data_IF_253194200412
#
_entry.id   IF_253194200412
#
_cell.length_a   1.000
_cell.length_b   1.000
_cell.length_c   1.000
_cell.angle_alpha   90.00
_cell.angle_beta   90.00
_cell.angle_gamma   90.00
#
_symmetry.space_group_name_H-M   'P 1'
#
loop_
_entity.id
_entity.type
_entity.pdbx_description
1 polymer ?
#
# COMPACT_ATOMS: atom_id res chain seq x y z
N UNK A 1 -1.64 -23.70 9.55
CA UNK A 1 -2.28 -24.60 9.72
C UNK A 1 -1.32 -25.77 9.87
N UNK A 2 -0.48 -25.96 11.10
CA UNK A 2 0.59 -27.17 10.96
C UNK A 2 0.17 -28.35 12.07
N UNK A 3 0.30 -29.63 11.28
CA UNK A 3 -0.07 -31.27 11.92
C UNK A 3 0.27 -30.77 13.69
N UNK A 4 -0.70 -31.22 14.61
CA UNK A 4 -0.43 -31.38 16.13
C UNK A 4 -0.70 -33.27 16.58
N UNK A 5 0.13 -33.30 17.67
CA UNK A 5 -0.44 -34.87 18.12
C UNK A 5 -0.22 -34.38 19.77
N UNK A 6 -1.42 -35.16 19.77
CA UNK A 6 -1.64 -34.65 21.07
C UNK A 6 -2.52 -36.01 21.85
N UNK A 7 -2.06 -37.29 23.15
CA UNK A 7 -2.55 -38.20 22.88
C UNK A 7 -2.68 -39.28 22.36
N UNK A 8 -1.28 -39.32 21.40
CA UNK A 8 -1.37 -39.95 20.24
C UNK A 8 -2.37 -39.94 19.14
N UNK A 9 -3.38 -38.80 19.08
CA UNK A 9 -3.62 -38.03 17.99
C UNK A 9 -3.40 -37.25 17.42
N UNK A 10 -3.44 -37.72 15.84
CA UNK A 10 -2.83 -36.39 15.06
C UNK A 10 -4.26 -35.53 14.13
N UNK A 11 -3.97 -33.95 14.32
CA UNK A 11 -4.77 -33.49 13.69
C UNK A 11 -4.52 -31.85 13.10
N UNK A 12 -5.30 -31.47 12.55
CA UNK A 12 -4.75 -30.00 12.06
C UNK A 12 -5.17 -29.23 13.08
N UNK A 13 -3.77 -28.74 13.22
CA UNK A 13 -4.25 -27.27 13.93
C UNK A 13 -4.72 -25.80 12.82
N UNK A 14 -6.10 -25.80 13.92
CA UNK A 14 -7.14 -24.67 12.91
C UNK A 14 -6.78 -23.62 13.54
N UNK A 15 -6.02 -22.82 14.69
CA UNK A 15 -5.48 -21.87 15.15
C UNK A 15 -5.08 -21.01 14.45
N UNK A 16 -5.20 -20.35 13.41
CA UNK A 16 -4.91 -19.69 12.13
C UNK A 16 -4.26 -18.75 12.63
N UNK A 17 -2.77 -18.48 12.51
CA UNK A 17 -2.19 -17.16 12.99
C UNK A 17 -0.35 -17.80 12.72
N UNK A 18 0.45 -16.55 12.90
CA UNK A 18 1.52 -16.34 12.67
C UNK A 18 2.43 -17.66 13.02
N UNK A 19 3.11 -18.07 11.59
CA UNK A 19 4.20 -19.64 11.87
C UNK A 19 4.92 -19.13 12.65
N UNK A 20 5.83 -17.98 13.35
CA UNK A 20 6.52 -17.78 14.31
C UNK A 20 6.15 -18.39 15.61
N UNK A 21 4.89 -18.21 15.79
CA UNK A 21 4.23 -18.84 16.96
C UNK A 21 4.19 -20.30 17.36
N UNK A 22 5.09 -21.23 16.43
CA UNK A 22 5.11 -22.66 16.25
C UNK A 22 6.28 -22.50 15.68
N UNK A 23 7.31 -22.20 15.62
CA UNK A 23 8.33 -22.67 14.45
C UNK A 23 8.90 -23.91 14.60
N UNK A 24 8.75 -24.72 15.26
CA UNK A 24 9.25 -26.38 15.73
C UNK A 24 8.26 -27.54 14.59
N UNK A 25 6.75 -26.66 15.02
CA UNK A 25 5.77 -27.41 13.78
C UNK A 25 5.29 -26.81 12.50
N UNK A 26 6.10 -25.68 12.18
CA UNK A 26 5.68 -25.20 10.62
C UNK A 26 6.71 -24.69 9.93
N UNK A 27 8.30 -24.90 10.64
CA UNK A 27 9.56 -24.36 9.55
C UNK A 27 10.61 -25.00 9.67
N UNK A 28 10.59 -25.52 11.33
CA UNK A 28 11.70 -27.05 11.21
C UNK A 28 11.23 -28.34 10.67
N UNK A 29 10.09 -28.56 10.27
CA UNK A 29 9.57 -29.81 9.79
C UNK A 29 10.22 -29.54 8.21
N UNK A 30 10.41 -28.92 7.82
CA UNK A 30 11.74 -28.67 6.92
C UNK A 30 13.21 -27.71 6.53
N UNK A 31 13.03 -26.91 7.70
CA UNK A 31 14.82 -26.43 7.81
C UNK A 31 15.53 -26.69 9.03
N UNK A 32 16.68 -27.44 8.90
CA UNK A 32 17.88 -27.63 10.49
C UNK A 32 17.94 -26.45 10.98
N UNK A 33 17.61 -25.48 10.58
CA UNK A 33 18.23 -24.17 11.41
C UNK A 33 17.85 -23.75 13.44
N UNK A 34 18.27 -23.29 13.54
CA UNK A 34 17.74 -22.97 15.12
C UNK A 34 16.59 -21.93 14.70
N UNK A 35 15.67 -22.02 16.42
CA UNK A 35 14.43 -21.19 15.94
C UNK A 35 14.75 -19.83 15.81
N UNK A 36 16.04 -19.26 16.45
CA UNK A 36 16.21 -17.86 16.76
C UNK A 36 17.07 -17.69 14.87
N UNK A 37 17.50 -18.44 14.64
CA UNK A 37 18.13 -18.33 13.43
C UNK A 37 16.41 -18.24 12.32
N UNK A 38 15.76 -18.90 12.49
CA UNK A 38 14.24 -18.93 11.20
C UNK A 38 13.71 -17.32 11.69
N UNK A 39 13.44 -17.13 12.78
CA UNK A 39 12.62 -15.73 13.55
C UNK A 39 13.55 -14.48 12.71
N UNK A 40 14.50 -14.93 13.08
CA UNK A 40 15.79 -13.94 12.70
C UNK A 40 15.72 -12.96 11.08
N UNK A 41 15.64 -14.30 10.49
CA UNK A 41 15.78 -14.19 8.83
C UNK A 41 14.37 -13.98 8.37
N UNK A 42 13.03 -14.35 8.82
CA UNK A 42 11.93 -13.71 8.63
C UNK A 42 11.81 -12.05 9.34
N UNK A 43 12.39 -11.97 10.60
CA UNK A 43 11.71 -10.00 10.61
C UNK A 43 12.96 -9.80 10.11
N UNK A 44 14.21 -10.07 9.60
CA UNK A 44 15.11 -9.17 8.56
C UNK A 44 14.49 -8.96 7.02
N UNK A 45 13.53 -10.04 6.84
CA UNK A 45 12.82 -9.71 5.49
C UNK A 45 11.75 -8.60 5.62
N UNK A 46 11.00 -8.97 6.76
CA UNK A 46 9.78 -8.26 7.05
C UNK A 46 10.38 -6.08 7.38
N UNK A 47 11.55 -6.35 8.35
CA UNK A 47 12.11 -4.82 8.15
C UNK A 47 12.39 -4.25 7.17
N UNK A 48 13.39 -5.29 6.57
CA UNK A 48 13.58 -4.80 5.01
C UNK A 48 12.79 -4.21 3.49
N UNK A 49 11.38 -4.82 4.03
CA UNK A 49 10.41 -4.86 3.29
C UNK A 49 9.79 -3.21 3.57
N UNK A 50 9.87 -3.45 4.81
CA UNK A 50 8.95 -2.26 5.92
C UNK A 50 9.52 -0.87 5.23
N UNK A 51 11.10 -0.80 5.86
CA UNK A 51 11.82 0.69 4.63
C UNK A 51 11.44 1.02 3.69
N UNK A 52 11.63 0.01 2.43
CA UNK A 52 11.02 -0.27 0.86
C UNK A 52 10.03 0.63 0.44
N UNK A 53 8.93 -0.02 1.53
CA UNK A 53 7.63 0.83 1.63
C UNK A 53 7.18 2.35 2.00
N UNK A 54 7.92 2.12 3.36
CA UNK A 54 8.19 3.33 3.82
C UNK A 54 8.58 4.70 2.53
N UNK A 55 9.90 4.15 2.37
CA UNK A 55 10.48 5.29 1.58
C UNK A 55 9.60 5.57 0.16
N UNK A 56 9.00 4.58 -0.29
CA UNK A 56 8.31 4.40 -1.64
C UNK A 56 6.74 5.58 -1.24
N UNK A 57 6.62 5.31 0.14
CA UNK A 57 5.15 5.77 0.67
C UNK A 57 5.43 7.17 0.56
N UNK A 58 7.02 7.85 0.94
CA UNK A 58 7.04 9.32 1.30
C UNK A 58 6.62 9.77 -0.10
N UNK A 59 7.42 9.38 -1.22
CA UNK A 59 7.58 10.25 -2.37
C UNK A 59 6.58 9.36 -3.22
N UNK A 60 5.26 8.95 -2.92
CA UNK A 60 4.07 8.97 -3.41
C UNK A 60 3.44 10.23 -3.16
N UNK A 61 3.16 10.47 -1.31
CA UNK A 61 2.68 11.33 -0.48
C UNK A 61 3.17 13.03 -1.14
N UNK A 62 4.43 13.09 -1.00
CA UNK A 62 5.35 14.39 -1.69
C UNK A 62 4.61 14.13 -3.28
N UNK A 63 4.76 13.77 -3.96
CA UNK A 63 3.89 13.71 -5.48
C UNK A 63 2.67 14.06 -5.44
N UNK A 64 1.65 13.71 -4.37
CA UNK A 64 0.39 14.18 -4.11
C UNK A 64 0.34 15.44 -4.01
N UNK A 65 1.15 16.27 -3.34
CA UNK A 65 1.56 17.18 -2.41
C UNK A 65 1.44 18.49 -3.21
N UNK A 66 3.27 17.85 -4.38
CA UNK A 66 3.69 18.74 -5.25
C UNK A 66 2.52 18.93 -6.63
N UNK A 67 1.40 17.69 -7.23
CA UNK A 67 0.30 17.87 -7.42
C UNK A 67 -0.44 19.04 -7.36
N UNK A 68 -0.95 18.76 -5.67
CA UNK A 68 -1.78 19.96 -5.78
C UNK A 68 -1.08 21.46 -4.99
N UNK A 69 0.44 21.27 -5.20
CA UNK A 69 0.38 23.14 -5.06
C UNK A 69 0.63 23.53 -6.72
N UNK A 70 1.33 22.47 -8.06
CA UNK A 70 0.99 22.62 -9.58
C UNK A 70 -1.03 23.20 -9.82
N UNK A 71 -1.27 22.44 -9.37
CA UNK A 71 -3.30 23.04 -9.49
C UNK A 71 -3.39 24.29 -9.02
N UNK A 72 -2.67 24.44 -7.46
CA UNK A 72 -2.91 25.95 -6.75
C UNK A 72 -2.04 27.22 -7.84
N UNK A 73 -1.11 26.99 -8.11
CA UNK A 73 -0.18 27.63 -9.46
C UNK A 73 -1.04 28.06 -10.96
N UNK A 74 -1.66 27.55 -10.83
CA UNK A 74 -3.15 27.85 -12.24
C UNK A 74 -2.71 26.27 -12.87
N UNK A 75 -1.58 25.54 -13.11
CA UNK A 75 -1.77 24.14 -13.77
C UNK A 75 -3.31 23.67 -14.20
N UNK A 76 -2.94 23.46 -15.47
CA UNK A 76 -4.52 22.74 -15.87
C UNK A 76 -4.30 20.88 -15.61
N UNK A 77 -5.50 20.71 -15.98
CA UNK A 77 -5.51 19.09 -15.76
C UNK A 77 -4.87 18.78 -17.29
N UNK A 78 -4.69 19.24 -18.48
CA UNK A 78 -3.99 18.26 -19.87
C UNK A 78 -2.32 18.52 -19.46
N UNK A 79 -2.30 19.67 -18.35
CA UNK A 79 -0.76 19.53 -18.23
C UNK A 79 -0.29 18.56 -17.04
N UNK A 80 -1.05 18.45 -15.94
CA UNK A 80 -0.92 16.96 -14.99
C UNK A 80 -1.75 15.68 -15.19
N UNK A 81 -2.07 15.43 -16.90
CA UNK A 81 -1.98 14.15 -17.46
C UNK A 81 -0.76 13.68 -16.90
N UNK A 82 0.49 13.93 -17.31
CA UNK A 82 1.65 12.54 -17.31
C UNK A 82 1.88 12.67 -15.20
N UNK A 83 2.11 13.94 -14.53
CA UNK A 83 2.15 13.24 -12.81
C UNK A 83 1.12 12.66 -12.86
N UNK A 84 -0.21 12.85 -12.97
CA UNK A 84 -1.49 11.71 -12.45
C UNK A 84 -1.53 10.32 -12.51
N UNK A 85 -0.93 10.44 -13.79
CA UNK A 85 -0.96 8.89 -14.19
C UNK A 85 0.21 8.35 -13.87
N UNK A 86 1.43 9.00 -13.48
CA UNK A 86 2.73 8.40 -12.84
C UNK A 86 2.08 7.77 -11.29
N UNK A 87 1.38 9.14 -10.90
CA UNK A 87 1.10 8.53 -9.37
C UNK A 87 0.42 7.36 -8.89
N UNK A 88 -0.71 7.51 -9.80
CA UNK A 88 -1.60 6.39 -9.72
C UNK A 88 -0.74 5.16 -10.26
N UNK A 89 0.54 4.64 -10.93
CA UNK A 89 0.79 4.00 -11.20
C UNK A 89 1.90 3.40 -9.75
N UNK A 90 2.49 4.73 -9.18
CA UNK A 90 3.00 4.52 -8.33
C UNK A 90 2.57 3.82 -7.30
N UNK A 91 1.34 4.47 -6.69
CA UNK A 91 0.38 3.99 -5.92
C UNK A 91 -0.24 2.21 -6.00
N UNK A 92 -0.18 2.16 -7.20
CA UNK A 92 -0.99 0.83 -7.33
C UNK A 92 -0.16 -0.20 -7.26
N UNK A 93 1.31 0.08 -7.38
CA UNK A 93 2.05 -1.06 -7.33
C UNK A 93 2.73 -0.68 -5.93
N UNK A 94 2.55 0.06 -4.86
CA UNK A 94 2.75 0.18 -3.54
C UNK A 94 2.01 -0.41 -3.11
N UNK A 95 0.70 -0.38 -3.16
CA UNK A 95 -0.20 -0.50 -2.54
C UNK A 95 -0.41 -2.24 -2.51
N UNK A 96 -0.11 -2.82 -3.84
CA UNK A 96 -0.25 -3.97 -3.90
C UNK A 96 1.01 -5.24 -3.03
N UNK A 97 1.68 -4.50 -2.57
CA UNK A 97 2.41 -4.88 -0.97
C UNK A 97 2.18 -4.78 0.00
N UNK A 98 1.57 -3.10 0.31
CA UNK A 98 0.85 -2.95 1.36
C UNK A 98 0.21 -3.04 1.52
N UNK A 99 -0.98 -4.25 0.54
CA UNK A 99 -2.30 -4.97 1.11
C UNK A 99 -2.24 -6.47 1.65
N UNK A 100 -0.42 -6.68 1.74
CA UNK A 100 -0.20 -8.11 2.38
C UNK A 100 0.90 -8.00 3.46
N UNK A 101 -0.40 -8.69 4.91
CA UNK A 101 0.19 -8.62 6.07
C UNK A 101 1.64 -8.89 6.35
N UNK A 102 2.10 -9.84 5.18
CA UNK A 102 3.06 -10.64 5.23
C UNK A 102 4.44 -9.70 4.93
N UNK A 103 4.13 -8.74 4.88
CA UNK A 103 5.75 -7.71 4.67
C UNK A 103 6.56 -8.21 3.83
N UNK A 104 6.34 -8.95 3.00
CA UNK A 104 7.77 -9.85 1.93
C UNK A 104 7.96 -11.31 1.90
N UNK A 105 7.51 -11.59 3.22
CA UNK A 105 7.88 -12.98 3.82
C UNK A 105 7.37 -13.94 2.51
N UNK A 106 6.17 -14.16 1.91
CA UNK A 106 5.84 -14.86 1.18
C UNK A 106 6.82 -14.77 -0.39
N UNK A 107 7.10 -13.44 -0.77
CA UNK A 107 7.87 -13.42 -2.21
C UNK A 107 9.07 -11.95 -2.00
N UNK A 108 9.71 -12.34 -1.49
CA UNK A 108 11.01 -10.83 -1.10
C UNK A 108 11.52 -10.36 -2.37
N UNK A 109 11.73 -11.21 -3.56
CA UNK A 109 12.11 -10.43 -4.41
C UNK A 109 11.24 -9.86 -5.39
N UNK A 110 10.29 -10.41 -4.93
CA UNK A 110 9.22 -9.92 -6.28
C UNK A 110 8.30 -8.51 -5.43
N UNK A 111 8.65 -8.56 -4.16
CA UNK A 111 7.69 -7.40 -3.69
C UNK A 111 8.84 -6.09 -3.22
N UNK A 112 10.00 -6.86 -3.47
CA UNK A 112 10.99 -5.60 -3.59
C UNK A 112 11.05 -5.18 -4.97
N UNK A 113 10.74 -5.90 -6.10
CA UNK A 113 11.17 -5.90 -7.65
C UNK A 113 9.87 -4.83 -7.49
N UNK A 114 8.36 -5.06 -7.16
CA UNK A 114 7.24 -4.28 -7.08
C UNK A 114 7.76 -2.90 -6.20
N UNK A 115 8.15 -3.07 -5.43
CA UNK A 115 8.31 -1.07 -4.56
C UNK A 115 9.17 -0.64 -5.19
N UNK A 116 10.30 -1.19 -5.65
CA UNK A 116 11.12 -0.86 -6.43
C UNK A 116 10.50 0.46 -7.74
N UNK A 117 9.60 -0.45 -8.97
CA UNK A 117 8.70 0.23 -9.68
C UNK A 117 8.21 1.28 -9.05
N UNK A 118 7.81 1.26 -8.26
CA UNK A 118 6.40 2.44 -7.26
C UNK A 118 7.46 3.74 -6.64
N UNK A 119 8.34 3.31 -6.34
CA UNK A 119 9.30 4.40 -5.80
C UNK A 119 9.71 5.00 -7.47
N UNK A 120 10.33 4.14 -8.35
CA UNK A 120 10.43 4.76 -9.60
C UNK A 120 9.46 6.06 -10.59
N UNK A 121 8.39 5.22 -10.09
CA UNK A 121 7.25 5.96 -10.80
C UNK A 121 6.43 7.11 -10.22
N UNK A 122 6.86 7.14 -8.80
CA UNK A 122 7.12 8.49 -7.61
C UNK A 122 8.24 8.88 -8.17
N UNK A 123 9.08 8.90 -8.30
CA UNK A 123 10.10 10.11 -8.52
C UNK A 123 10.42 10.37 -9.92
N UNK A 124 9.80 9.41 -10.69
CA UNK A 124 9.89 10.26 -12.10
C UNK A 124 8.20 11.11 -12.36
N UNK A 125 6.86 10.95 -11.62
CA UNK A 125 6.61 11.63 -11.87
C UNK A 125 6.25 13.13 -10.78
N UNK A 126 7.36 13.12 -9.90
CA UNK A 126 7.75 14.42 -9.15
C UNK A 126 9.02 15.48 -10.21
N UNK A 127 9.93 14.66 -10.62
CA UNK A 127 10.44 15.24 -11.92
C UNK A 127 9.46 16.02 -12.92
N UNK A 128 8.75 15.15 -13.31
CA UNK A 128 7.45 15.76 -14.13
C UNK A 128 6.51 16.93 -13.72
N UNK A 129 6.63 16.63 -12.34
CA UNK A 129 5.46 17.96 -11.68
C UNK A 129 6.20 19.12 -11.49
N UNK A 130 7.55 18.52 -11.32
CA UNK A 130 8.47 19.91 -11.10
C UNK A 130 8.35 20.83 -12.31
N UNK A 131 8.76 20.25 -13.62
CA UNK A 131 8.27 20.92 -15.01
C UNK A 131 7.27 22.01 -15.01
N UNK A 132 5.91 21.10 -14.83
CA UNK A 132 4.75 21.65 -14.87
C UNK A 132 4.52 23.07 -13.71
N UNK A 133 5.55 23.03 -12.50
CA UNK A 133 5.24 23.90 -11.23
C UNK A 133 6.43 25.25 -12.28
N UNK A 134 7.50 24.93 -12.93
CA UNK A 134 8.24 25.80 -13.42
C UNK A 134 7.68 26.76 -14.71
N UNK A 135 6.88 25.95 -15.45
CA UNK A 135 5.99 26.46 -16.32
C UNK A 135 5.35 27.60 -15.66
N UNK A 136 4.84 26.97 -14.88
CA UNK A 136 3.65 28.03 -14.13
C UNK A 136 4.32 29.44 -12.86
N UNK A 137 5.84 29.47 -13.03
CA UNK A 137 6.35 30.61 -12.62
C UNK A 137 7.10 29.96 -10.62
N UNK A 138 6.99 28.86 -10.70
CA UNK A 138 7.75 28.05 -9.71
C UNK A 138 9.01 28.16 -9.41
N UNK A 139 9.69 28.83 -8.58
CA UNK A 139 11.28 29.11 -8.68
C UNK A 139 11.63 28.11 -7.75
N UNK A 140 11.05 27.29 -6.70
CA UNK A 140 11.37 26.80 -5.35
C UNK A 140 10.35 25.44 -5.66
N UNK A 141 11.15 24.60 -4.38
CA UNK A 141 10.05 23.25 -4.28
C UNK A 141 8.85 23.84 -3.58
N UNK A 142 8.39 22.97 -3.61
CA UNK A 142 6.78 23.23 -2.90
C UNK A 142 6.92 22.81 -1.45
N UNK A 143 6.37 23.72 -1.02
CA UNK A 143 6.43 23.64 0.91
C UNK A 143 5.41 22.58 0.83
N UNK A 144 6.22 21.50 1.66
CA UNK A 144 5.42 19.99 1.93
C UNK A 144 4.90 20.33 3.26
N UNK A 145 3.80 20.53 3.80
CA UNK A 145 3.52 20.13 5.53
C UNK A 145 3.93 19.07 6.18
N UNK A 146 4.42 19.27 7.10
CA UNK A 146 5.28 18.15 8.31
C UNK A 146 3.88 17.48 8.64
N UNK A 147 3.42 16.13 7.98
CA UNK A 147 2.33 15.00 8.49
C UNK A 147 3.18 14.02 9.55
N UNK A 148 3.09 14.77 10.97
CA UNK A 148 3.56 13.56 11.82
C UNK A 148 2.93 12.54 12.36
N UNK A 149 1.36 12.99 13.01
CA UNK A 149 0.63 12.13 13.57
C UNK A 149 -0.77 12.04 12.38
N UNK A 150 -1.35 10.73 12.26
CA UNK A 150 -2.36 10.34 11.99
C UNK A 150 -3.57 11.64 12.04
N UNK A 151 -3.67 12.10 13.36
CA UNK A 151 -4.55 13.01 13.27
C UNK A 151 -3.98 14.63 12.45
N UNK A 152 -3.00 14.97 12.53
CA UNK A 152 -2.45 15.60 11.56
C UNK A 152 -2.73 15.85 10.15
N UNK A 153 -2.47 14.24 9.70
CA UNK A 153 -2.68 13.78 8.11
C UNK A 153 -4.52 13.90 7.86
N UNK A 154 -4.89 13.45 9.05
CA UNK A 154 -6.59 13.15 8.81
C UNK A 154 -7.25 14.92 8.84
N UNK A 155 -6.91 15.61 10.06
CA UNK A 155 -7.42 17.25 9.26
C UNK A 155 -6.63 17.96 8.26
N UNK A 156 -5.05 17.79 7.82
CA UNK A 156 -5.04 18.03 6.40
C UNK A 156 -5.89 17.51 5.28
N UNK A 157 -6.23 16.42 5.08
CA UNK A 157 -7.06 15.78 3.81
C UNK A 157 -8.67 16.06 4.09
N UNK A 158 -8.72 16.55 5.23
CA UNK A 158 -10.71 16.67 5.66
C UNK A 158 -11.20 17.27 4.35
N UNK A 159 -10.75 18.59 4.29
CA UNK A 159 -11.60 19.48 3.33
C UNK A 159 -12.05 18.87 1.81
N UNK A 160 -10.77 18.19 1.07
CA UNK A 160 -10.45 17.66 0.11
C UNK A 160 -11.22 16.35 -0.17
N UNK A 161 -11.48 15.54 1.15
CA UNK A 161 -12.33 14.33 1.20
C UNK A 161 -13.82 14.76 1.42
N UNK A 162 -13.85 15.63 1.80
CA UNK A 162 -16.03 16.31 2.23
C UNK A 162 -15.92 17.02 0.77
N UNK A 163 -15.03 17.32 -0.06
CA UNK A 163 -15.34 17.82 -1.44
C UNK A 163 -15.90 17.26 -2.57
N UNK A 164 -14.94 15.59 -2.23
CA UNK A 164 -15.40 14.67 -3.00
C UNK A 164 -16.09 14.13 -2.51
N UNK A 165 -16.85 14.05 -1.66
CA UNK A 165 -18.21 13.69 -1.35
C UNK A 165 -19.24 14.07 -1.30
N UNK A 166 -19.14 15.41 -1.47
CA UNK A 166 -20.28 16.27 -2.24
C UNK A 166 -19.93 15.95 -3.52
N UNK A 167 -19.05 16.11 -4.36
CA UNK A 167 -19.58 15.58 -5.54
C UNK A 167 -19.71 14.25 -6.11
N UNK A 168 -19.09 13.25 -4.94
CA UNK A 168 -20.26 11.99 -5.73
C UNK A 168 -21.41 11.80 -5.27
N UNK A 169 -21.82 12.06 -4.30
CA UNK A 169 -23.58 12.68 -4.12
C UNK A 169 -24.10 13.66 -5.25
N UNK A 170 -23.76 14.13 -5.75
CA UNK A 170 -24.08 15.21 -7.35
C UNK A 170 -23.95 14.28 -8.58
N UNK A 171 -22.89 13.27 -8.64
CA UNK A 171 -23.04 12.38 -9.59
C UNK A 171 -24.04 11.85 -9.73
N UNK A 172 -24.58 11.15 -11.02
CA UNK A 172 -26.00 10.55 -11.08
C UNK A 172 -25.19 9.10 -10.65
N UNK A 173 -25.80 7.47 -9.70
CA UNK A 173 -25.55 6.97 -8.82
C UNK A 173 -25.00 5.89 -10.40
N UNK A 174 -23.78 5.18 -10.51
CA UNK A 174 -22.89 3.95 -11.15
C UNK A 174 -24.01 3.56 -10.91
N UNK A 175 -24.29 2.36 -11.93
CA UNK A 175 -25.24 1.68 -12.21
C UNK A 175 -24.63 0.51 -12.14
N UNK A 176 -24.65 -0.12 -10.93
CA UNK A 176 -24.33 -1.30 -10.63
C UNK A 176 -25.62 -2.14 -10.83
N UNK A 177 -24.70 -3.67 -11.56
CA UNK A 177 -25.51 -4.53 -12.18
C UNK A 177 -26.01 -5.32 -10.81
N UNK A 178 -27.68 -5.26 -10.83
CA UNK A 178 -28.18 -5.66 -10.50
C UNK A 178 -27.68 -6.98 -9.57
N UNK A 179 -27.41 -7.51 -8.66
CA UNK A 179 -27.04 -8.72 -8.33
C UNK A 179 -28.58 -9.58 -8.44
N UNK A 180 -28.68 -10.08 -9.06
CA UNK A 180 -29.75 -11.36 -8.74
C UNK A 180 -29.78 -12.43 -7.74
N UNK A 181 -30.27 -11.55 -6.69
CA UNK A 181 -30.99 -12.65 -5.33
C UNK A 181 -31.20 -14.38 -6.12
N UNK A 182 -30.14 -15.12 -6.04
CA UNK A 182 -30.62 -16.68 -6.05
C UNK A 182 -31.11 -17.32 -4.84
N UNK A 183 -32.39 -17.36 -4.57
CA UNK A 183 -32.75 -17.98 -3.13
C UNK A 183 -32.38 -19.24 -2.48
N UNK A 184 -31.36 -19.32 -1.28
CA UNK A 184 -31.06 -20.16 -0.86
C UNK A 184 -32.14 -21.20 -0.68
N UNK A 185 -31.80 -22.89 -0.74
CA UNK A 185 -32.53 -23.59 -0.68
C UNK A 185 -32.49 -24.22 0.84
N UNK A 186 -33.95 -23.46 1.47
CA UNK A 186 -33.80 -24.13 3.06
C UNK A 186 -33.48 -25.98 3.44
N UNK A 187 -32.38 -26.31 4.06
CA UNK A 187 -31.78 -27.65 3.92
C UNK A 187 -32.78 -27.96 4.72
N UNK A 188 -33.47 -29.28 4.61
CA UNK A 188 -34.26 -30.39 5.40
C UNK A 188 -33.06 -30.81 5.81
#
# INVERSE_FOLDING_TARGET
MPYKTEGGIKYTDHQVRSPLLNISNSCQVCHRWSENEIRSRVEAIQTNHQQMLETAQREIAILHLEIGDAIRLGATDQELEKPRDLVRRAQMYWDYVAANNGMGFHAPQESARILTKALKFATDGRLAVQLVRAAHGAKDFAKIPQLRSKAEAQAFIKPYVEAQKKASLAAPPATAPKAEAKPTRAGG
#
